data_IF_032193634770
#
_entry.id   IF_032193634770
#
_cell.length_a   1.000
_cell.length_b   1.000
_cell.length_c   1.000
_cell.angle_alpha   90.00
_cell.angle_beta   90.00
_cell.angle_gamma   90.00
#
_symmetry.space_group_name_H-M   'P 1'
#
loop_
_entity.id
_entity.type
_entity.pdbx_description
1 polymer ?
#
# COMPACT_ATOMS: atom_id res chain seq x y z
N UNK A 1 4.02 11.03 3.75
CA UNK A 1 4.05 10.45 2.53
C UNK A 1 5.35 9.63 3.21
N UNK A 2 5.36 8.53 2.39
CA UNK A 2 6.64 7.58 2.36
C UNK A 2 6.68 6.72 1.50
N UNK A 3 7.76 5.67 1.21
CA UNK A 3 7.76 4.38 0.50
C UNK A 3 7.89 3.72 1.11
N UNK A 4 7.12 2.63 0.90
CA UNK A 4 6.88 1.56 1.73
C UNK A 4 6.98 0.71 1.05
N UNK A 5 7.59 -0.76 1.58
CA UNK A 5 8.18 -2.33 0.95
C UNK A 5 7.73 -3.23 1.48
N UNK A 6 7.20 -4.38 1.01
CA UNK A 6 7.21 -5.53 2.32
C UNK A 6 8.89 -6.54 2.84
N UNK A 7 9.88 -5.92 2.41
CA UNK A 7 11.21 -5.48 3.13
C UNK A 7 11.86 -4.74 2.53
N UNK A 8 13.29 -4.18 3.38
CA UNK A 8 13.91 -3.85 3.00
C UNK A 8 15.11 -4.06 1.63
N UNK A 9 15.06 -5.04 1.22
CA UNK A 9 16.02 -5.60 -0.02
C UNK A 9 14.68 -5.10 -1.40
N UNK A 10 13.28 -4.85 -1.02
CA UNK A 10 12.29 -4.61 -2.15
C UNK A 10 12.14 -3.26 -2.13
N UNK A 11 13.25 -1.98 -1.34
CA UNK A 11 13.23 -0.55 -1.18
C UNK A 11 14.39 -0.75 -2.21
N UNK A 12 15.16 -1.39 -2.57
CA UNK A 12 16.26 -0.76 -3.59
C UNK A 12 16.16 -1.68 -4.98
N UNK A 13 15.53 -3.09 -4.61
CA UNK A 13 15.34 -4.00 -6.45
C UNK A 13 13.64 -3.64 -6.16
N UNK A 14 13.72 -3.28 -7.84
CA UNK A 14 13.06 -3.86 -8.34
C UNK A 14 13.20 -5.22 -9.16
N UNK A 15 12.82 -6.09 -8.27
CA UNK A 15 12.85 -7.88 -8.84
C UNK A 15 12.03 -7.79 -10.02
N UNK A 16 12.53 -8.55 -11.00
CA UNK A 16 12.44 -8.67 -12.59
C UNK A 16 11.79 -9.90 -12.16
N UNK A 17 11.37 -10.93 -11.17
CA UNK A 17 10.60 -11.52 -11.26
C UNK A 17 9.46 -12.00 -11.78
N UNK A 18 8.37 -12.15 -12.28
CA UNK A 18 6.53 -12.15 -12.45
C UNK A 18 5.93 -12.79 -10.92
N UNK A 19 6.96 -13.68 -10.86
CA UNK A 19 6.29 -14.83 -9.38
C UNK A 19 6.36 -14.52 -8.23
N UNK A 20 7.31 -13.10 -8.19
CA UNK A 20 7.85 -12.41 -6.67
C UNK A 20 7.49 -10.94 -6.76
N UNK A 21 7.06 -10.54 -7.73
CA UNK A 21 6.80 -8.85 -7.71
C UNK A 21 5.98 -8.61 -6.19
N UNK A 22 7.57 -7.72 -5.53
CA UNK A 22 7.08 -6.92 -4.40
C UNK A 22 7.92 -5.68 -4.80
N UNK A 23 6.63 -4.66 -5.44
CA UNK A 23 7.39 -3.83 -5.64
C UNK A 23 7.22 -2.59 -4.22
N UNK A 24 8.05 -1.49 -4.05
CA UNK A 24 7.83 -1.01 -3.04
C UNK A 24 6.39 0.25 -3.71
N UNK A 25 5.73 0.17 -2.51
CA UNK A 25 4.25 1.37 -2.71
C UNK A 25 4.74 2.76 -2.18
N UNK A 26 4.36 3.57 -3.35
CA UNK A 26 4.39 4.80 -2.53
C UNK A 26 2.82 5.06 -2.18
N UNK A 27 2.92 5.78 -1.09
CA UNK A 27 2.15 5.80 -0.12
C UNK A 27 1.88 7.47 0.59
N UNK A 28 1.07 8.02 -0.08
CA UNK A 28 0.62 9.90 0.29
C UNK A 28 -0.43 9.86 0.73
N UNK A 29 -0.69 10.75 0.95
CA UNK A 29 -2.08 11.79 1.97
C UNK A 29 -3.10 11.52 0.65
N UNK A 30 -2.92 11.35 -0.90
CA UNK A 30 -3.53 11.40 -2.06
C UNK A 30 -3.28 10.44 -3.30
N UNK A 31 -2.64 9.72 -3.45
CA UNK A 31 -2.79 8.68 -3.76
C UNK A 31 -2.06 7.55 -3.01
N UNK A 32 -2.05 5.87 -3.88
CA UNK A 32 -1.40 4.99 -3.53
C UNK A 32 -0.95 4.34 -4.73
N UNK A 33 0.20 4.03 -4.79
CA UNK A 33 0.61 3.29 -5.75
C UNK A 33 1.77 2.40 -6.20
N UNK A 34 1.38 1.14 -6.57
CA UNK A 34 2.60 -0.49 -7.20
C UNK A 34 3.04 -0.01 -8.61
N UNK A 35 3.83 -0.93 -8.93
CA UNK A 35 4.01 -0.73 -10.39
C UNK A 35 3.09 -0.67 -11.43
N UNK A 36 2.23 -1.04 -11.35
CA UNK A 36 1.18 -1.35 -12.76
C UNK A 36 -0.42 -0.87 -12.30
N UNK A 37 -0.18 -0.28 -11.23
CA UNK A 37 -1.59 0.27 -10.77
C UNK A 37 -1.11 1.20 -9.75
N UNK A 38 -1.86 2.18 -9.58
CA UNK A 38 -2.05 3.61 -9.12
C UNK A 38 -3.80 3.98 -8.24
N UNK A 39 -3.29 4.28 -7.24
CA UNK A 39 -5.50 4.03 -6.49
C UNK A 39 -4.80 6.29 -6.11
N UNK A 40 -6.18 6.77 -6.45
CA UNK A 40 -6.23 7.87 -5.79
C UNK A 40 -7.03 8.20 -4.71
N UNK A 41 -6.73 8.57 -3.89
CA UNK A 41 -7.40 8.96 -2.20
C UNK A 41 -9.01 9.30 -2.40
N UNK A 42 -9.78 8.95 -2.18
CA UNK A 42 -10.73 9.56 -2.23
C UNK A 42 -11.61 10.07 -0.64
N UNK A 43 -11.22 9.12 -0.06
CA UNK A 43 -11.70 9.70 1.44
C UNK A 43 -11.06 8.91 2.59
N UNK A 44 -10.45 9.41 3.85
CA UNK A 44 -9.66 8.81 4.85
C UNK A 44 -10.18 8.84 6.11
N UNK A 45 -10.48 7.88 6.88
CA UNK A 45 -11.37 7.92 8.21
C UNK A 45 -11.31 7.18 9.25
N UNK A 46 -11.18 6.82 10.49
CA UNK A 46 -10.75 6.36 11.42
C UNK A 46 -11.56 5.22 11.74
N UNK A 47 -11.00 4.09 11.22
CA UNK A 47 -11.72 2.81 11.88
C UNK A 47 -11.14 2.12 12.63
N UNK A 48 -12.10 0.76 13.10
CA UNK A 48 -11.57 -0.16 14.23
C UNK A 48 -9.84 -0.81 14.64
N UNK A 49 -9.90 -0.91 15.62
CA UNK A 49 -8.61 -0.92 16.42
C UNK A 49 -7.57 -0.06 16.02
N UNK A 50 -8.04 1.04 15.48
CA UNK A 50 -7.23 2.36 15.46
C UNK A 50 -6.45 2.21 13.70
N UNK A 51 -7.11 1.43 13.64
CA UNK A 51 -6.90 1.74 11.78
C UNK A 51 -7.47 2.88 10.81
N UNK A 52 -7.09 3.39 9.96
CA UNK A 52 -7.47 4.40 9.19
C UNK A 52 -7.97 3.34 7.94
N UNK A 53 -9.22 3.71 7.37
CA UNK A 53 -9.69 2.96 6.42
C UNK A 53 -9.58 4.06 5.16
N UNK A 54 -9.14 4.04 3.82
CA UNK A 54 -8.85 4.41 2.72
C UNK A 54 -10.06 3.85 1.67
N UNK A 55 -10.65 5.02 1.23
CA UNK A 55 -11.61 4.64 0.34
C UNK A 55 -10.86 5.66 -0.96
N UNK A 56 -10.71 4.98 -2.05
CA UNK A 56 -9.66 4.87 -3.36
C UNK A 56 -10.15 4.23 -4.10
N UNK A 57 -9.91 5.49 -5.65
CA UNK A 57 -10.45 4.82 -7.00
C UNK A 57 -9.00 4.83 -7.37
N UNK A 58 -8.77 3.38 -7.97
CA UNK A 58 -7.84 2.79 -8.49
C UNK A 58 -7.90 2.67 -10.09
N UNK A 59 -6.73 2.63 -10.75
CA UNK A 59 -6.42 2.05 -11.92
C UNK A 59 -5.09 0.78 -12.43
N UNK A 60 -5.61 0.03 -12.98
CA UNK A 60 -4.52 -0.42 -13.34
C UNK A 60 -4.44 -1.80 -14.53
N UNK A 61 -3.53 -2.38 -15.25
CA UNK A 61 -3.30 -3.39 -16.82
C UNK A 61 -5.19 -2.52 -17.71
N UNK A 62 -4.95 -1.33 -17.82
CA UNK A 62 -5.88 -0.91 -18.54
C UNK A 62 -7.70 -0.65 -17.68
N UNK A 63 -7.76 -1.93 -16.67
CA UNK A 63 -9.32 -1.44 -15.58
C UNK A 63 -8.98 -0.10 -14.42
N UNK A 64 -10.04 0.46 -14.25
CA UNK A 64 -10.65 1.10 -13.38
C UNK A 64 -11.66 0.09 -12.25
N UNK A 65 -11.58 0.31 -10.79
CA UNK A 65 -11.83 0.31 -9.80
C UNK A 65 -12.00 0.65 -8.92
N UNK A 66 -12.81 0.84 -7.57
CA UNK A 66 -12.92 0.84 -6.39
C UNK A 66 -12.42 0.00 -5.52
N UNK A 67 -11.32 0.52 -4.74
CA UNK A 67 -10.49 0.09 -3.70
C UNK A 67 -10.65 0.56 -2.61
N UNK A 68 -10.65 -0.43 -1.30
CA UNK A 68 -10.14 -0.12 0.01
C UNK A 68 -9.13 -0.41 1.06
N UNK A 69 -8.64 0.68 1.44
CA UNK A 69 -7.39 -0.10 2.37
C UNK A 69 -7.51 0.11 3.91
N UNK A 70 -6.92 -0.92 4.31
CA UNK A 70 -6.85 -0.49 5.78
C UNK A 70 -5.64 -0.35 6.52
N UNK A 71 -5.17 0.84 6.96
CA UNK A 71 -3.59 1.17 6.99
C UNK A 71 -3.27 1.42 8.58
N UNK A 72 -2.61 0.86 9.71
CA UNK A 72 -2.40 1.12 10.85
C UNK A 72 -0.67 1.13 11.12
N UNK A 73 -0.37 2.25 11.55
CA UNK A 73 0.97 2.21 11.96
C UNK A 73 1.69 1.38 13.06
N UNK A 74 2.22 0.40 13.08
CA UNK A 74 2.93 -0.42 13.82
C UNK A 74 4.35 0.34 15.05
N UNK A 75 4.58 1.29 14.14
CA UNK A 75 5.95 1.85 14.74
C UNK A 75 6.62 2.53 13.79
N UNK A 76 7.53 3.47 13.74
CA UNK A 76 7.99 4.86 13.11
C UNK A 76 8.43 4.10 11.43
N UNK A 77 8.55 3.01 11.50
CA UNK A 77 9.10 2.40 10.66
C UNK A 77 8.07 1.53 9.85
N UNK A 78 7.23 0.74 10.22
CA UNK A 78 6.39 -0.47 10.11
C UNK A 78 4.94 -0.04 10.26
N UNK A 79 4.59 -0.21 8.72
CA UNK A 79 2.78 -0.16 8.18
C UNK A 79 2.94 -1.44 8.18
N UNK A 80 1.15 -1.21 8.83
CA UNK A 80 0.10 -2.58 8.89
C UNK A 80 -1.06 -2.13 8.00
N UNK A 81 -0.89 -3.33 6.34
CA UNK A 81 -1.74 -3.02 5.34
C UNK A 81 -2.26 -3.81 5.21
N UNK A 82 -4.16 -3.44 5.17
CA UNK A 82 -4.64 -5.06 4.36
C UNK A 82 -5.82 -4.33 3.51
N UNK A 83 -6.04 -5.15 2.45
CA UNK A 83 -6.75 -5.23 1.35
C UNK A 83 -8.18 -5.55 1.58
N UNK A 84 -9.38 -4.88 2.12
CA UNK A 84 -10.49 -5.26 2.22
C UNK A 84 -11.44 -7.28 1.54
N UNK A 85 -10.37 -7.46 0.70
CA UNK A 85 -11.27 -8.52 -0.40
C UNK A 85 -9.76 -9.91 0.05
N UNK A 86 -8.68 -9.28 0.26
CA UNK A 86 -7.29 -10.54 0.57
C UNK A 86 -7.98 -10.82 1.88
N UNK A 87 -7.86 -10.43 2.91
CA UNK A 87 -8.37 -10.99 4.13
C UNK A 87 -6.82 -11.35 4.83
N UNK A 88 -5.43 -10.60 4.36
CA UNK A 88 -4.31 -10.18 4.66
C UNK A 88 -3.60 -9.36 4.88
N UNK A 89 -3.47 -9.36 6.52
CA UNK A 89 -2.25 -8.30 6.71
C UNK A 89 -0.98 -8.37 6.50
N UNK A 90 -0.74 -7.72 5.58
CA UNK A 90 0.78 -7.51 5.19
C UNK A 90 1.44 -6.51 6.30
N UNK A 91 2.90 -6.40 6.33
CA UNK A 91 3.44 -5.53 7.21
C UNK A 91 4.49 -5.46 6.03
N UNK A 92 4.24 -3.71 5.87
CA UNK A 92 5.11 -3.24 4.91
C UNK A 92 6.54 -1.93 5.73
N UNK A 93 7.66 -2.15 5.69
CA UNK A 93 8.90 -1.71 5.90
C UNK A 93 9.03 -0.12 5.30
N UNK A 94 9.14 0.72 5.95
CA UNK A 94 9.77 2.35 5.19
C UNK A 94 11.30 2.09 4.56
N UNK A 95 11.32 2.66 3.63
CA UNK A 95 12.11 2.55 2.15
C UNK A 95 13.23 3.21 3.13
N UNK A 96 13.59 4.44 3.24
CA UNK A 96 14.00 5.61 3.72
C UNK A 96 13.28 6.66 4.49
N UNK A 97 13.72 7.16 5.22
CA UNK A 97 13.54 8.60 5.50
C UNK A 97 14.28 9.63 4.81
#
# INVERSE_FOLDING_TARGET
>A
MGNWAYSKEDCQTVKTDPATYHFPLEVTSEKISGYEWSCNIQNTDKYEDGYWRIQSQCSGEGESYEEQFYLKPKDANTLLWNIKDKNRIETLVRCSS
#
